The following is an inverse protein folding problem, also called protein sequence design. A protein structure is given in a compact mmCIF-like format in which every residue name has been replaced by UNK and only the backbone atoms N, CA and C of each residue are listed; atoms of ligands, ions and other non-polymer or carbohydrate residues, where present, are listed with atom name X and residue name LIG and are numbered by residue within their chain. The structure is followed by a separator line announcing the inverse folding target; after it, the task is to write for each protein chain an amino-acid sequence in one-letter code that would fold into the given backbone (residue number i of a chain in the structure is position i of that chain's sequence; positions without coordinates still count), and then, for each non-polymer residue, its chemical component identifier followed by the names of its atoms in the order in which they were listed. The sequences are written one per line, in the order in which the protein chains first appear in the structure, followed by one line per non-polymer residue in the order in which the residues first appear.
data_IF_523054662469
#
_entry.id   IF_523054662469
#
_cell.length_a   1.000
_cell.length_b   1.000
_cell.length_c   1.000
_cell.angle_alpha   90.00
_cell.angle_beta   90.00
_cell.angle_gamma   90.00
#
_symmetry.space_group_name_H-M   'P 1'
#
loop_
_entity.id
_entity.type
_entity.pdbx_description
1 polymer ?
#
# COMPACT_ATOMS: atom_id res chain seq x y z
N UNK A 1 -16.41 -7.46 -19.62
CA UNK A 1 -15.49 -6.88 -18.36
C UNK A 1 -14.69 -8.70 -18.51
N UNK A 2 -13.40 -7.94 -17.38
CA UNK A 2 -12.55 -9.01 -16.80
C UNK A 2 -13.53 -8.79 -15.10
N UNK A 3 -13.88 -10.01 -14.44
CA UNK A 3 -14.29 -10.10 -13.55
C UNK A 3 -13.13 -11.06 -12.51
N UNK A 4 -12.60 -10.92 -11.45
CA UNK A 4 -11.99 -11.35 -10.33
C UNK A 4 -12.85 -11.81 -9.79
N UNK A 5 -13.80 -11.16 -9.46
CA UNK A 5 -14.88 -11.41 -8.07
C UNK A 5 -15.85 -12.39 -8.82
N UNK A 6 -16.32 -13.64 -8.11
CA UNK A 6 -17.51 -14.28 -8.47
C UNK A 6 -19.31 -13.65 -8.27
N UNK A 7 -20.46 -13.68 -8.36
CA UNK A 7 -21.53 -13.07 -8.17
C UNK A 7 -21.64 -13.00 -7.06
N UNK A 8 -21.27 -13.44 -6.13
CA UNK A 8 -21.56 -13.59 -4.81
C UNK A 8 -20.78 -12.17 -4.22
N UNK A 9 -19.53 -11.97 -4.28
CA UNK A 9 -18.34 -11.38 -4.24
C UNK A 9 -18.91 -9.97 -4.65
N UNK A 10 -19.13 -9.84 -5.71
CA UNK A 10 -19.76 -9.02 -6.79
C UNK A 10 -20.86 -7.97 -6.04
N UNK A 11 -21.91 -8.68 -5.46
CA UNK A 11 -22.79 -8.57 -4.98
C UNK A 11 -22.48 -7.86 -3.37
N UNK A 12 -21.54 -8.30 -2.74
CA UNK A 12 -20.97 -7.63 -1.72
C UNK A 12 -20.24 -6.51 -1.77
N UNK A 13 -19.55 -5.92 -3.16
CA UNK A 13 -18.51 -5.53 -3.17
C UNK A 13 -19.34 -4.47 -3.50
N UNK A 14 -20.68 -4.55 -4.47
CA UNK A 14 -21.54 -3.20 -4.63
C UNK A 14 -22.38 -2.99 -3.29
N UNK A 15 -22.65 -3.96 -1.96
CA UNK A 15 -23.14 -3.52 -0.82
C UNK A 15 -21.51 -2.49 0.13
N UNK A 16 -20.86 -2.73 -0.12
CA UNK A 16 -19.82 -2.03 0.15
C UNK A 16 -19.70 -0.71 -0.17
N UNK A 17 -19.87 -0.53 -1.35
CA UNK A 17 -19.56 0.65 -2.07
C UNK A 17 -20.98 1.82 -1.84
N UNK A 18 -22.04 1.03 -1.51
CA UNK A 18 -23.14 1.88 -2.06
C UNK A 18 -23.46 2.36 -0.14
N UNK A 19 -22.41 1.65 0.70
CA UNK A 19 -22.43 2.16 2.21
C UNK A 19 -21.77 3.77 2.36
N UNK A 20 -22.69 4.59 3.28
CA UNK A 20 -22.22 6.08 3.16
C UNK A 20 -20.86 6.47 3.84
N UNK A 21 -20.44 5.48 4.54
CA UNK A 21 -18.96 4.83 5.04
C UNK A 21 -17.81 4.48 4.29
N UNK A 22 -18.42 4.32 2.80
CA UNK A 22 -17.29 4.38 2.09
C UNK A 22 -16.74 4.77 0.99
N UNK A 23 -17.07 6.26 1.33
CA UNK A 23 -16.50 7.41 0.88
C UNK A 23 -14.95 8.14 1.96
N UNK A 24 -13.87 7.79 1.76
CA UNK A 24 -13.32 8.38 2.91
C UNK A 24 -13.03 9.85 2.88
N UNK A 25 -12.84 10.75 1.56
CA UNK A 25 -13.47 11.90 1.80
C UNK A 25 -14.40 12.36 2.27
N UNK A 26 -15.47 11.65 2.89
CA UNK A 26 -16.34 11.94 3.92
C UNK A 26 -15.69 12.15 5.17
N UNK A 27 -14.89 11.32 5.36
CA UNK A 27 -14.22 11.11 7.24
C UNK A 27 -14.12 12.01 7.47
N UNK A 28 -13.87 12.44 8.76
CA UNK A 28 -13.25 13.75 9.48
C UNK A 28 -12.18 13.13 9.91
N UNK A 29 -11.38 14.37 10.83
CA UNK A 29 -9.88 14.12 10.77
C UNK A 29 -9.27 13.50 12.22
N UNK A 30 -10.58 13.27 13.20
CA UNK A 30 -10.10 12.31 13.99
C UNK A 30 -10.27 10.86 13.64
N UNK A 31 -11.43 10.77 12.35
CA UNK A 31 -11.83 9.29 12.42
C UNK A 31 -10.81 8.82 11.60
N UNK A 32 -10.19 9.16 10.09
CA UNK A 32 -9.01 9.51 9.54
C UNK A 32 -8.18 8.92 10.32
N UNK A 33 -7.37 9.05 11.46
CA UNK A 33 -6.22 9.02 12.08
C UNK A 33 -6.20 8.17 12.76
N UNK A 34 -7.58 7.85 13.73
CA UNK A 34 -7.97 6.34 13.90
C UNK A 34 -8.03 5.32 13.12
N UNK A 35 -8.39 5.57 12.18
CA UNK A 35 -8.39 4.42 10.55
C UNK A 35 -7.07 4.26 10.45
N UNK A 36 -6.28 5.19 10.46
CA UNK A 36 -4.59 5.21 9.88
C UNK A 36 -4.15 4.45 11.01
N UNK A 37 -4.13 4.69 12.05
CA UNK A 37 -3.62 3.96 13.80
C UNK A 37 -3.92 2.64 13.38
N UNK A 38 -5.11 2.17 13.32
CA UNK A 38 -5.88 0.69 12.89
C UNK A 38 -5.04 0.33 11.82
N UNK A 39 -4.72 0.65 10.85
CA UNK A 39 -4.58 0.15 9.12
C UNK A 39 -3.15 -0.26 9.60
N UNK A 40 -1.86 1.09 10.06
CA UNK A 40 -0.69 0.42 10.14
C UNK A 40 0.21 -0.31 10.69
N UNK A 41 -1.07 -0.95 12.43
CA UNK A 41 -0.61 -1.13 13.26
C UNK A 41 -0.88 -2.74 12.37
N UNK A 42 -1.82 -3.01 11.66
CA UNK A 42 -2.30 -4.47 10.90
C UNK A 42 -1.20 -4.41 9.68
N UNK A 43 -0.71 -3.35 9.47
CA UNK A 43 -0.08 -3.43 8.05
C UNK A 43 1.48 -4.14 8.22
N UNK A 44 1.48 -3.20 9.51
CA UNK A 44 3.21 -3.60 9.97
C UNK A 44 3.04 -4.86 10.68
N UNK A 45 2.27 -5.56 11.54
CA UNK A 45 2.01 -6.99 11.90
C UNK A 45 2.14 -8.01 10.94
N UNK A 46 1.40 -7.45 9.87
CA UNK A 46 1.76 -8.82 8.63
C UNK A 46 3.20 -8.36 8.14
N UNK A 47 4.28 -7.87 8.42
CA UNK A 47 5.64 -7.64 7.92
C UNK A 47 6.30 -8.16 8.91
N UNK A 48 5.60 -8.06 10.46
CA UNK A 48 6.45 -9.18 11.67
C UNK A 48 6.79 -7.48 12.34
N UNK A 49 6.25 -6.35 12.42
CA UNK A 49 6.17 -5.08 12.95
C UNK A 49 6.20 -5.98 14.89
N UNK A 50 7.17 -5.73 15.75
CA UNK A 50 6.95 -5.95 16.78
C UNK A 50 5.82 -4.86 17.70
N UNK A 51 5.49 -4.04 17.37
CA UNK A 51 4.50 -3.18 18.18
C UNK A 51 3.12 -4.00 17.99
N UNK A 52 2.75 -3.63 19.57
CA UNK A 52 1.24 -4.00 19.98
C UNK A 52 0.24 -2.46 19.52
N UNK A 53 -0.86 -2.41 19.99
CA UNK A 53 -1.48 -1.39 19.32
C UNK A 53 -1.35 -0.58 19.91
N UNK A 54 -1.44 -0.49 21.66
CA UNK A 54 -1.48 0.61 22.18
C UNK A 54 -0.14 1.50 22.09
N UNK A 55 1.15 0.98 21.91
CA UNK A 55 2.45 1.29 21.31
C UNK A 55 2.71 1.79 20.00
N UNK A 56 2.26 1.17 19.21
CA UNK A 56 1.56 1.66 17.70
C UNK A 56 0.89 3.07 18.06
N UNK A 57 -0.35 3.73 18.86
CA UNK A 57 -1.27 4.46 19.16
C UNK A 57 -0.52 5.14 19.47
N UNK A 58 0.34 5.42 20.70
CA UNK A 58 1.09 6.55 21.41
C UNK A 58 2.03 6.58 20.59
N UNK A 59 2.93 6.12 19.58
CA UNK A 59 3.75 6.35 18.58
C UNK A 59 3.75 7.27 17.42
N UNK A 60 1.88 6.81 17.26
CA UNK A 60 1.71 7.51 16.00
C UNK A 60 0.91 9.00 16.44
N UNK A 61 0.25 8.82 17.45
CA UNK A 61 -0.68 9.96 17.92
C UNK A 61 0.28 10.82 19.12
N UNK A 62 1.19 10.48 19.67
CA UNK A 62 1.32 11.11 20.90
C UNK A 62 3.52 11.18 20.70
N UNK A 63 4.25 10.67 19.51
CA UNK A 63 5.27 11.01 19.00
C UNK A 63 5.80 9.24 20.07
N UNK A 64 5.35 9.36 21.16
CA UNK A 64 6.33 8.03 22.59
C UNK A 64 6.52 7.08 21.65
N UNK A 65 7.59 6.65 21.66
CA UNK A 65 8.26 5.20 21.53
C UNK A 65 8.85 4.19 22.27
N UNK A 66 8.63 2.73 22.10
CA UNK A 66 9.28 1.82 23.08
C UNK A 66 10.27 1.54 23.13
N UNK A 67 11.24 0.47 23.68
CA UNK A 67 12.45 0.18 23.77
C UNK A 67 12.44 -0.92 23.09
N UNK A 68 11.97 -0.95 21.31
CA UNK A 68 11.58 -1.45 20.37
C UNK A 68 13.10 -1.28 19.41
N UNK A 69 13.21 -1.89 18.29
CA UNK A 69 13.60 -2.01 17.03
C UNK A 69 13.07 -0.38 16.43
N UNK A 70 14.49 0.15 16.10
CA UNK A 70 14.26 2.14 15.60
C UNK A 70 13.39 1.42 14.67
N UNK A 71 13.71 0.47 13.36
CA UNK A 71 13.14 0.43 11.99
C UNK A 71 11.68 -0.38 12.26
N UNK A 72 11.66 -1.06 13.27
CA UNK A 72 9.74 -0.95 13.38
C UNK A 72 9.19 -0.06 13.54
N UNK A 73 9.76 0.81 14.61
CA UNK A 73 9.01 2.21 14.74
C UNK A 73 9.06 3.45 13.34
N UNK A 74 9.97 3.33 12.47
CA UNK A 74 10.55 4.17 11.46
C UNK A 74 9.36 3.38 10.12
N UNK A 75 9.36 2.40 10.46
CA UNK A 75 8.24 1.63 9.17
C UNK A 75 6.67 2.07 9.83
N UNK A 76 6.33 2.61 11.09
CA UNK A 76 4.92 2.62 11.33
C UNK A 76 4.59 3.77 11.17
N UNK A 77 5.90 4.91 11.49
CA UNK A 77 5.74 5.95 10.90
C UNK A 77 5.08 6.25 9.55
N UNK A 78 6.43 5.85 8.88
CA UNK A 78 6.30 5.80 7.70
C UNK A 78 4.76 5.65 7.05
N UNK A 79 4.31 4.27 6.76
CA UNK A 79 2.94 3.89 6.53
C UNK A 79 1.97 4.89 7.09
N UNK A 80 2.14 5.20 8.30
CA UNK A 80 1.36 6.54 8.89
C UNK A 80 0.72 7.96 8.13
N UNK A 81 2.32 8.59 8.00
CA UNK A 81 2.72 9.54 7.39
C UNK A 81 2.23 9.47 6.03
N UNK A 82 2.24 8.36 5.17
CA UNK A 82 1.92 8.25 3.75
C UNK A 82 0.21 8.12 3.57
N UNK A 83 0.04 7.20 4.37
CA UNK A 83 -1.73 7.51 4.80
C UNK A 83 -2.35 8.80 4.91
N UNK A 84 -1.63 9.52 5.47
CA UNK A 84 -2.01 11.14 5.99
C UNK A 84 -2.24 11.48 4.78
N UNK A 85 -1.10 11.71 4.20
CA UNK A 85 -0.68 12.94 2.84
C UNK A 85 -1.53 12.43 1.49
N UNK A 86 -1.52 11.31 1.12
CA UNK A 86 -2.50 10.68 0.13
C UNK A 86 -3.56 11.11 0.56
N UNK A 87 -4.49 10.98 1.29
CA UNK A 87 -5.58 11.45 1.78
C UNK A 87 -5.67 12.83 1.94
N UNK A 88 -4.55 13.64 1.91
CA UNK A 88 -4.60 15.39 2.04
C UNK A 88 -4.72 15.38 0.80
N UNK A 89 -3.89 14.62 0.30
CA UNK A 89 -3.57 15.23 -1.28
C UNK A 89 -4.99 14.63 -2.33
N UNK A 90 -5.51 13.25 -1.86
CA UNK A 90 -6.91 13.07 -2.52
C UNK A 90 -8.16 14.05 -2.31
N UNK A 91 -7.93 14.26 -1.09
CA UNK A 91 -9.13 15.46 -0.85
C UNK A 91 -8.79 16.72 -1.53
N UNK A 92 -8.07 16.85 -1.59
CA UNK A 92 -7.68 18.71 -2.03
C UNK A 92 -7.85 18.33 -3.59
N UNK A 93 -7.34 17.71 -4.29
CA UNK A 93 -7.41 16.96 -5.99
C UNK A 93 -8.71 16.99 -6.37
N UNK A 94 -9.54 16.27 -5.26
CA UNK A 94 -11.20 15.79 -5.31
C UNK A 94 -11.40 14.48 -6.03
N UNK A 95 -10.61 13.53 -5.47
CA UNK A 95 -10.65 12.37 -5.85
C UNK A 95 -10.53 11.86 -7.54
N UNK A 96 -8.87 12.83 -7.93
CA UNK A 96 -8.63 12.38 -9.34
C UNK A 96 -7.22 11.72 -9.49
N UNK A 97 -7.23 11.34 -8.49
CA UNK A 97 -5.63 10.61 -8.36
C UNK A 97 -5.84 9.20 -9.39
N UNK A 98 -4.33 9.34 -10.35
CA UNK A 98 -4.02 8.68 -11.27
C UNK A 98 -3.20 7.29 -10.80
N UNK A 99 -3.59 5.91 -10.47
CA UNK A 99 -2.32 5.28 -9.86
C UNK A 99 -1.68 5.07 -11.34
N UNK A 100 -0.26 5.36 -11.54
CA UNK A 100 0.85 5.32 -12.43
C UNK A 100 2.36 4.76 -11.86
N UNK A 101 3.08 4.74 -12.45
CA UNK A 101 4.39 4.38 -12.02
C UNK A 101 5.10 5.73 -11.35
N UNK A 102 4.18 7.30 -11.46
CA UNK A 102 4.82 8.20 -10.38
C UNK A 102 4.44 7.53 -9.52
N UNK A 103 2.70 7.51 -9.30
CA UNK A 103 2.39 7.56 -7.70
C UNK A 103 2.92 6.12 -7.19
N UNK A 104 3.29 4.86 -7.76
CA UNK A 104 4.10 3.80 -7.29
C UNK A 104 5.24 4.35 -6.94
N UNK A 105 6.06 4.88 -7.59
CA UNK A 105 7.46 5.30 -7.18
C UNK A 105 7.34 6.17 -5.83
N UNK A 106 6.60 7.11 -5.75
CA UNK A 106 6.86 7.96 -5.13
C UNK A 106 6.19 7.56 -3.44
N UNK A 107 5.11 6.29 -3.53
CA UNK A 107 4.81 6.15 -2.33
C UNK A 107 5.41 5.00 -1.53
N UNK A 108 6.47 4.40 -3.07
CA UNK A 108 7.26 3.28 -2.69
C UNK A 108 8.52 4.12 -1.49
N UNK A 109 9.08 5.52 -1.89
CA UNK A 109 9.71 6.30 -1.47
C UNK A 109 9.46 6.38 -0.14
N UNK A 110 8.12 6.96 0.06
CA UNK A 110 7.62 7.32 1.14
C UNK A 110 7.73 6.46 2.30
N UNK A 111 7.40 5.48 2.19
CA UNK A 111 7.11 3.87 2.98
C UNK A 111 8.08 3.66 3.12
N UNK A 112 9.32 3.42 2.50
CA UNK A 112 10.99 3.23 2.72
C UNK A 112 12.04 3.78 3.04
N UNK A 113 11.94 4.96 2.98
CA UNK A 113 12.90 6.12 3.80
C UNK A 113 13.44 5.85 4.46
N UNK A 114 14.64 5.38 5.28
CA UNK A 114 15.19 5.29 6.31
C UNK A 114 15.19 4.04 6.51
N UNK A 115 14.38 2.83 5.77
CA UNK A 115 14.51 1.73 6.12
C UNK A 115 15.46 0.81 4.75
N UNK A 116 15.64 1.28 3.94
CA UNK A 116 16.37 0.93 2.81
C UNK A 116 17.25 2.13 2.50
N UNK A 117 18.55 1.99 1.52
CA UNK A 117 19.51 3.07 1.00
C UNK A 117 18.53 3.93 0.08
N UNK A 118 19.04 5.12 0.22
CA UNK A 118 18.22 6.29 -1.23
C UNK A 118 18.33 5.70 -2.08
N UNK A 119 19.63 5.09 -2.36
CA UNK A 119 19.58 4.83 -3.91
C UNK A 119 18.59 3.61 -4.53
N UNK A 120 17.83 2.76 -3.39
CA UNK A 120 16.82 1.74 -3.86
C UNK A 120 15.45 2.43 -3.62
N UNK A 121 15.07 3.56 -2.40
CA UNK A 121 14.10 3.93 -2.14
C UNK A 121 13.62 4.74 -2.90
N UNK A 122 12.60 4.25 -3.89
CA UNK A 122 11.32 4.87 -5.07
C UNK A 122 12.10 4.05 -6.05
N UNK A 123 13.07 3.59 -6.10
CA UNK A 123 13.53 3.06 -7.49
C UNK A 123 13.33 1.24 -7.66
N UNK A 124 13.73 0.79 -9.18
CA UNK A 124 12.67 -0.41 -9.06
C UNK A 124 14.47 -1.27 -8.55
N UNK A 125 14.67 -2.55 -8.39
CA UNK A 125 15.36 -3.13 -8.21
C UNK A 125 16.40 -3.94 -8.76
N UNK A 126 17.38 -3.54 -8.89
CA UNK A 126 19.18 -4.14 -9.50
C UNK A 126 19.57 -5.41 -9.30
N UNK A 127 18.82 -5.93 -7.90
CA UNK A 127 19.44 -7.02 -7.45
C UNK A 127 18.14 -8.24 -7.36
N UNK A 128 18.39 -9.23 -6.95
CA UNK A 128 17.05 -10.92 -7.09
C UNK A 128 16.45 -10.77 -5.87
N UNK A 129 15.23 -10.76 -5.91
CA UNK A 129 14.38 -11.12 -3.99
C UNK A 129 13.71 -12.39 -4.34
N UNK A 130 13.61 -12.64 -3.23
CA UNK A 130 12.73 -14.19 -3.03
C UNK A 130 11.75 -14.11 -1.97
N UNK A 131 10.35 -14.45 -2.18
CA UNK A 131 9.05 -14.56 -1.34
C UNK A 131 9.57 -15.50 -0.30
N UNK A 132 9.30 -15.26 0.65
CA UNK A 132 9.73 -16.27 1.80
C UNK A 132 8.25 -16.74 1.87
N UNK A 133 8.66 -18.47 1.91
CA UNK A 133 7.34 -19.01 2.08
C UNK A 133 6.60 -19.57 0.62
N UNK A 134 7.07 -19.40 -0.22
CA UNK A 134 6.66 -20.10 -1.32
C UNK A 134 8.24 -20.00 -2.73
N UNK A 135 7.88 -21.03 -3.08
CA UNK A 135 8.98 -21.55 -4.79
C UNK A 135 9.07 -20.80 -5.63
N UNK A 136 8.01 -19.47 -5.88
CA UNK A 136 8.13 -18.37 -6.99
C UNK A 136 9.14 -17.54 -6.66
N UNK A 137 9.92 -17.47 -7.83
CA UNK A 137 11.38 -16.42 -8.06
C UNK A 137 10.43 -15.49 -9.08
N UNK A 138 10.29 -14.50 -8.40
CA UNK A 138 10.03 -12.78 -9.05
C UNK A 138 11.48 -13.14 -10.58
N UNK A 139 10.65 -12.15 -11.59
CA UNK A 139 11.78 -11.95 -12.65
C UNK A 139 13.06 -11.10 -11.82
N UNK A 140 14.39 -11.36 -12.55
CA UNK A 140 15.53 -10.50 -12.25
C UNK A 140 15.76 -9.40 -12.67
N UNK A 141 15.66 -9.83 -14.20
CA UNK A 141 15.76 -8.44 -15.21
C UNK A 141 15.15 -7.23 -15.12
N UNK A 142 15.92 -5.94 -15.56
CA UNK A 142 15.50 -5.09 -15.14
C UNK A 142 14.41 -4.82 -15.87
N UNK A 143 14.63 -4.76 -17.62
CA UNK A 143 13.82 -4.57 -18.09
C UNK A 143 12.32 -5.19 -18.32
N UNK A 144 12.66 -7.03 -18.03
CA UNK A 144 11.67 -7.96 -17.75
C UNK A 144 10.35 -6.93 -16.63
N UNK A 145 11.24 -6.73 -15.71
CA UNK A 145 10.42 -6.13 -14.32
C UNK A 145 9.57 -5.06 -14.49
N UNK A 146 10.29 -3.51 -15.59
CA UNK A 146 9.43 -2.45 -15.74
C UNK A 146 8.72 -2.79 -17.08
N UNK A 147 8.47 -4.17 -17.58
CA UNK A 147 7.60 -3.96 -18.41
C UNK A 147 6.37 -5.14 -18.20
N UNK A 148 6.81 -5.95 -17.34
CA UNK A 148 5.41 -6.29 -16.48
C UNK A 148 4.89 -5.58 -15.69
N UNK A 149 5.39 -4.56 -14.73
CA UNK A 149 5.16 -3.27 -14.35
C UNK A 149 4.19 -2.22 -15.15
N UNK A 150 4.73 -2.37 -16.08
CA UNK A 150 3.75 -1.41 -17.49
C UNK A 150 2.44 -2.12 -17.84
N UNK A 151 2.65 -3.47 -18.03
CA UNK A 151 1.70 -4.31 -18.45
C UNK A 151 0.24 -4.24 -16.98
N UNK A 152 1.15 -4.37 -15.84
CA UNK A 152 -0.10 -4.22 -14.46
C UNK A 152 -0.77 -3.02 -14.50
N UNK A 153 0.07 -1.94 -14.37
CA UNK A 153 -0.48 -0.24 -14.44
C UNK A 153 -1.47 -0.02 -15.86
N UNK A 154 -1.43 -0.51 -16.72
CA UNK A 154 -2.41 -0.61 -17.98
C UNK A 154 -3.41 -1.82 -17.66
N UNK A 155 -3.42 -2.53 -17.88
CA UNK A 155 -4.54 -3.87 -17.41
C UNK A 155 -5.41 -3.03 -16.23
N UNK A 156 -4.98 -2.37 -15.16
CA UNK A 156 -5.74 -2.19 -14.17
C UNK A 156 -7.22 -1.61 -14.70
N UNK A 157 -6.81 -0.32 -15.95
CA UNK A 157 -8.42 0.68 -15.67
C UNK A 157 -9.03 -0.23 -16.95
N UNK A 158 -8.92 -1.27 -16.92
CA UNK A 158 -10.31 -2.93 -17.48
C UNK A 158 -10.95 -3.25 -16.25
N UNK A 159 -10.59 -3.19 -14.63
CA UNK A 159 -11.31 -2.91 -13.69
C UNK A 159 -12.25 -2.03 -13.11
N UNK A 160 -13.30 -1.91 -13.83
CA UNK A 160 -14.14 -1.04 -13.31
C UNK A 160 -14.70 -0.82 -11.82
N UNK A 161 -14.95 -2.43 -11.34
CA UNK A 161 -15.05 -2.04 -10.48
C UNK A 161 -13.88 -1.69 -9.19
N UNK A 162 -13.83 -0.61 -8.24
CA UNK A 162 -12.74 -0.07 -6.93
C UNK A 162 -12.21 -1.49 -6.66
N UNK A 163 -12.67 -2.09 -5.97
CA UNK A 163 -12.35 -3.51 -5.17
C UNK A 163 -12.01 -4.52 -5.89
N UNK A 164 -12.37 -4.90 -7.27
CA UNK A 164 -11.36 -5.79 -7.94
C UNK A 164 -10.26 -4.80 -8.25
N UNK A 165 -10.06 -4.08 -8.82
CA UNK A 165 -8.85 -2.89 -8.90
C UNK A 165 -7.99 -3.01 -8.34
N UNK A 166 -8.49 -2.72 -6.78
CA UNK A 166 -7.71 -2.99 -5.91
C UNK A 166 -6.90 -4.27 -5.39
N UNK A 167 -7.84 -5.27 -5.39
CA UNK A 167 -7.28 -6.87 -5.57
C UNK A 167 -6.58 -7.42 -6.44
N UNK A 168 -6.75 -6.43 -7.55
CA UNK A 168 -5.53 -6.82 -8.90
C UNK A 168 -4.52 -5.90 -8.90
N UNK A 169 -4.11 -4.93 -8.19
CA UNK A 169 -3.34 -4.26 -8.12
C UNK A 169 -2.05 -4.39 -6.89
N UNK A 170 -2.84 -4.95 -5.57
CA UNK A 170 -2.12 -5.51 -4.49
C UNK A 170 -1.21 -6.62 -5.26
N UNK A 171 -2.09 -7.64 -5.41
CA UNK A 171 -1.82 -8.88 -6.15
C UNK A 171 -0.52 -9.01 -6.84
N UNK A 172 -1.06 -8.29 -7.83
CA UNK A 172 0.62 -8.88 -9.18
C UNK A 172 1.50 -7.38 -8.65
N UNK A 173 1.30 -6.82 -8.13
CA UNK A 173 2.37 -5.79 -7.29
C UNK A 173 3.46 -6.32 -6.60
N UNK A 174 2.53 -7.25 -5.31
CA UNK A 174 3.10 -7.88 -4.65
C UNK A 174 3.61 -9.43 -5.10
N UNK A 175 2.93 -9.68 -5.59
CA UNK A 175 4.13 -11.07 -6.66
C UNK A 175 5.39 -10.59 -7.54
N UNK A 176 5.27 -9.34 -8.79
CA UNK A 176 5.74 -8.68 -9.46
C UNK A 176 7.20 -8.39 -8.40
N UNK A 177 7.28 -7.68 -7.04
CA UNK A 177 8.53 -7.51 -6.52
C UNK A 177 9.02 -6.43 -6.99
N UNK A 178 8.64 -4.72 -7.81
CA UNK A 178 9.44 -4.38 -8.07
C UNK A 178 10.57 -3.27 -7.47
N UNK A 179 10.53 -3.98 -6.03
CA UNK A 179 11.47 -2.84 -5.54
C UNK A 179 12.19 -4.18 -4.35
N UNK A 180 13.32 -3.28 -3.77
CA UNK A 180 14.79 -4.21 -2.95
C UNK A 180 13.83 -4.56 -1.72
N UNK A 181 12.72 -3.87 -0.97
CA UNK A 181 12.01 -4.15 0.15
C UNK A 181 10.87 -3.77 -0.35
N UNK A 182 9.67 -3.45 0.71
CA UNK A 182 8.63 -2.92 1.27
C UNK A 182 7.34 -2.89 -0.06
N UNK A 183 7.77 -4.06 -0.83
CA UNK A 183 6.70 -4.30 -2.25
C UNK A 183 5.39 -4.06 -1.54
N UNK A 184 5.17 -5.28 -0.46
CA UNK A 184 3.45 -5.88 -0.17
C UNK A 184 3.02 -4.35 1.01
N UNK A 185 3.76 -3.52 1.63
CA UNK A 185 3.53 -2.62 2.28
C UNK A 185 3.04 -1.39 1.50
N UNK A 186 3.77 -0.87 -0.35
CA UNK A 186 2.98 -0.56 -1.27
C UNK A 186 1.73 -0.66 -1.96
N UNK A 187 1.81 -2.18 -1.95
CA UNK A 187 0.92 -2.66 -2.06
C UNK A 187 -0.41 -2.73 -1.87
N UNK A 188 -0.01 -2.56 -0.11
CA UNK A 188 -1.58 -2.44 0.75
C UNK A 188 -1.58 -0.63 0.59
N UNK A 189 -1.23 0.42 0.30
CA UNK A 189 -0.94 1.65 0.13
C UNK A 189 -1.80 1.61 -1.22
N UNK A 190 -1.17 1.11 -2.38
CA UNK A 190 -1.99 1.32 -3.50
C UNK A 190 -3.35 0.76 -3.35
N UNK A 191 -3.83 -0.23 -3.09
CA UNK A 191 -5.44 -1.10 -2.48
C UNK A 191 -6.11 0.28 -1.97
N UNK A 192 -5.68 1.14 -0.84
CA UNK A 192 -6.46 1.82 -0.48
C UNK A 192 -6.91 3.23 -1.39
N UNK A 193 -5.71 3.41 -1.81
CA UNK A 193 -6.03 4.71 -3.55
C UNK A 193 -6.91 4.64 -4.47
N UNK A 194 -7.18 2.70 -4.62
CA UNK A 194 -7.25 2.71 -5.88
C UNK A 194 -9.41 2.32 -5.58
#
# INVERSE_FOLDING_TARGET
MKHIFNKEQCQKATFILESPLAKLSELYSSEIKDLAVVWCYYSGRIEGNTYTYVETEALLKDGITSEKKYEDAKMLKNLYNTFISELEYIHQEKNKEIIDERTLFRLHQSISTGLVSNEESGFLRTRAVRISGTDYAPPKDLQEIKSKLGEILYEQDVYTNPLEKAVFLHCNIARLQPFIDGNKRTSRMIERLS
#
